data_IF_103598200767
#
_entry.id   IF_103598200767
#
_cell.length_a   1.000
_cell.length_b   1.000
_cell.length_c   1.000
_cell.angle_alpha   90.00
_cell.angle_beta   90.00
_cell.angle_gamma   90.00
#
_symmetry.space_group_name_H-M   'P 1'
#
loop_
_entity.id
_entity.type
_entity.pdbx_description
1 polymer ?
#
# COMPACT_ATOMS: atom_id res chain seq x y z
N UNK A 1 -18.18 30.67 -20.55
CA UNK A 1 -17.57 30.18 -19.42
C UNK A 1 -15.98 29.65 -19.29
N UNK A 2 -15.13 29.96 -18.86
CA UNK A 2 -13.87 29.75 -19.28
C UNK A 2 -13.37 28.68 -18.46
N UNK A 3 -13.14 27.10 -18.65
CA UNK A 3 -12.94 26.05 -17.77
C UNK A 3 -11.78 25.89 -17.51
N UNK A 4 -11.43 26.82 -16.47
CA UNK A 4 -10.08 26.70 -16.05
C UNK A 4 -9.83 25.66 -15.22
N UNK A 5 -9.48 24.52 -16.50
CA UNK A 5 -8.79 23.04 -15.55
C UNK A 5 -7.82 23.15 -14.27
N UNK A 6 -7.69 23.17 -13.71
CA UNK A 6 -6.83 23.12 -12.67
C UNK A 6 -5.93 22.30 -12.42
N UNK A 7 -5.04 22.96 -13.25
CA UNK A 7 -3.96 21.55 -13.49
C UNK A 7 -2.74 21.35 -12.70
N UNK A 8 -2.67 20.48 -11.92
CA UNK A 8 -2.06 19.99 -10.92
C UNK A 8 -0.93 19.22 -11.38
N UNK A 9 0.40 19.53 -11.41
CA UNK A 9 1.60 19.24 -11.47
C UNK A 9 2.06 18.12 -10.10
N UNK A 10 1.58 16.72 -10.73
CA UNK A 10 2.37 15.57 -9.60
C UNK A 10 3.82 14.96 -10.07
N UNK A 11 4.48 14.31 -9.40
CA UNK A 11 5.28 12.97 -9.68
C UNK A 11 4.80 12.26 -9.97
N UNK A 12 4.69 11.44 -11.30
CA UNK A 12 4.71 10.26 -11.49
C UNK A 12 5.92 9.05 -11.74
N UNK A 13 5.74 8.21 -11.59
CA UNK A 13 6.82 7.15 -11.81
C UNK A 13 6.14 5.55 -12.40
N UNK A 14 6.23 5.42 -13.85
CA UNK A 14 6.11 4.15 -14.47
C UNK A 14 7.14 3.58 -14.04
N UNK A 15 6.91 2.05 -13.79
CA UNK A 15 7.81 1.10 -13.52
C UNK A 15 7.01 -0.17 -14.42
N UNK A 16 7.97 -1.15 -15.30
CA UNK A 16 8.03 -2.17 -16.34
C UNK A 16 8.54 -3.02 -15.12
N UNK A 17 7.88 -4.05 -15.09
CA UNK A 17 8.27 -5.50 -14.87
C UNK A 17 7.78 -6.55 -15.36
N UNK A 18 8.52 -7.59 -15.45
CA UNK A 18 8.17 -8.71 -16.50
C UNK A 18 9.40 -9.39 -16.09
N UNK A 19 8.86 -10.99 -16.65
CA UNK A 19 9.29 -12.71 -16.09
C UNK A 19 8.29 -13.40 -15.88
N UNK A 20 8.70 -14.13 -14.60
CA UNK A 20 8.18 -15.24 -13.76
C UNK A 20 7.90 -14.16 -12.97
N UNK A 21 6.61 -15.11 -11.89
CA UNK A 21 6.33 -14.19 -10.67
C UNK A 21 7.99 -14.04 -9.70
N UNK A 22 8.59 -14.99 -9.72
CA UNK A 22 9.69 -14.89 -8.82
C UNK A 22 10.86 -13.54 -8.97
N UNK A 23 10.72 -13.73 -10.54
CA UNK A 23 12.07 -12.57 -10.86
C UNK A 23 11.20 -11.07 -10.90
N UNK A 24 9.94 -11.16 -10.96
CA UNK A 24 9.66 -9.79 -10.94
C UNK A 24 9.59 -9.60 -9.39
N UNK A 25 9.56 -10.45 -8.39
CA UNK A 25 9.77 -10.26 -6.95
C UNK A 25 11.08 -9.74 -7.29
N UNK A 26 12.31 -10.42 -7.74
CA UNK A 26 13.65 -9.59 -7.48
C UNK A 26 13.78 -8.59 -8.26
N UNK A 27 13.10 -8.14 -8.99
CA UNK A 27 13.07 -6.89 -9.86
C UNK A 27 12.51 -5.43 -8.17
N UNK A 28 11.22 -5.92 -7.82
CA UNK A 28 11.13 -5.01 -7.19
C UNK A 28 12.18 -4.87 -5.84
N UNK A 29 12.31 -5.78 -5.44
CA UNK A 29 13.66 -6.07 -4.30
C UNK A 29 14.45 -5.32 -4.31
N UNK A 30 14.96 -5.22 -5.55
CA UNK A 30 16.05 -3.95 -6.17
C UNK A 30 15.62 -2.91 -5.93
N UNK A 31 14.27 -2.40 -6.37
CA UNK A 31 14.00 -1.21 -7.01
C UNK A 31 13.77 -0.66 -5.40
N UNK A 32 13.77 -1.49 -4.04
CA UNK A 32 13.73 -0.75 -2.46
C UNK A 32 15.08 -0.96 -2.59
N UNK A 33 15.81 -1.64 -2.50
CA UNK A 33 17.32 -1.27 -2.33
C UNK A 33 17.94 -0.24 -2.76
N UNK A 34 17.38 0.35 -3.56
CA UNK A 34 18.25 1.46 -4.74
C UNK A 34 17.83 2.31 -4.47
N UNK A 35 16.00 2.84 -3.59
CA UNK A 35 15.78 4.11 -4.15
C UNK A 35 15.11 4.52 -2.85
N UNK A 36 15.53 3.62 -1.40
CA UNK A 36 14.68 3.81 -0.03
C UNK A 36 15.03 2.95 0.60
N UNK A 37 16.26 3.36 1.86
CA UNK A 37 17.04 3.28 2.82
C UNK A 37 16.12 2.85 4.03
N UNK A 38 15.02 4.13 3.79
CA UNK A 38 13.76 3.91 4.81
C UNK A 38 12.82 2.76 4.83
N UNK A 39 12.53 2.45 3.67
CA UNK A 39 11.81 1.57 3.47
C UNK A 39 11.74 0.04 3.55
N UNK A 40 13.74 -0.28 3.59
CA UNK A 40 13.59 -1.23 3.68
C UNK A 40 13.05 -2.01 5.39
N UNK A 41 13.50 -0.95 6.46
CA UNK A 41 12.87 -1.21 7.68
C UNK A 41 11.63 -0.97 7.44
N UNK A 42 11.14 -0.32 6.45
CA UNK A 42 9.24 -0.20 6.27
C UNK A 42 8.92 -1.94 5.94
N UNK A 43 9.64 -2.49 5.08
CA UNK A 43 9.37 -3.85 4.12
C UNK A 43 10.09 -4.94 5.20
N UNK A 44 10.76 -4.49 6.16
CA UNK A 44 11.07 -5.78 6.75
C UNK A 44 11.28 -5.52 8.12
N UNK A 45 10.34 -4.72 9.11
CA UNK A 45 11.05 -4.46 10.38
C UNK A 45 9.47 -4.99 11.34
N UNK A 46 9.28 -6.47 11.20
CA UNK A 46 8.69 -7.12 11.82
C UNK A 46 9.69 -8.64 12.47
N UNK A 47 8.75 -8.18 13.94
CA UNK A 47 9.88 -9.28 15.10
C UNK A 47 8.92 -10.18 15.39
N UNK A 48 9.42 -11.23 15.18
CA UNK A 48 8.58 -12.99 15.10
C UNK A 48 8.05 -13.00 16.91
N UNK A 49 8.25 -11.81 17.67
CA UNK A 49 7.83 -11.95 19.04
C UNK A 49 6.79 -12.37 19.47
N UNK A 50 5.58 -12.17 18.82
CA UNK A 50 4.13 -11.69 18.83
C UNK A 50 3.62 -13.27 18.69
N UNK A 51 3.30 -14.07 19.82
CA UNK A 51 2.67 -15.54 19.84
C UNK A 51 1.21 -15.58 18.88
N UNK A 52 1.77 -16.10 17.82
CA UNK A 52 0.40 -16.09 16.81
C UNK A 52 0.54 -16.68 15.22
N UNK A 53 1.94 -14.91 15.30
CA UNK A 53 1.87 -14.61 13.88
C UNK A 53 2.52 -15.60 12.92
N UNK A 54 3.63 -16.90 13.59
CA UNK A 54 3.58 -17.81 12.36
C UNK A 54 2.44 -18.48 11.73
N UNK A 55 1.49 -18.66 12.79
CA UNK A 55 0.37 -18.96 12.05
C UNK A 55 -0.38 -18.61 11.37
N UNK A 56 -0.86 -16.97 11.53
CA UNK A 56 -1.47 -15.92 10.23
C UNK A 56 -0.40 -15.96 9.29
N UNK A 57 0.68 -15.79 8.63
CA UNK A 57 1.25 -15.93 7.99
C UNK A 57 1.03 -17.33 6.98
N UNK A 58 1.29 -18.58 7.87
CA UNK A 58 1.07 -19.73 7.21
C UNK A 58 -0.65 -20.03 6.51
N UNK A 59 -1.32 -19.42 7.62
CA UNK A 59 -3.04 -19.31 6.53
C UNK A 59 -2.56 -18.39 5.11
N UNK A 60 -1.95 -16.73 5.80
CA UNK A 60 -2.00 -15.93 4.43
C UNK A 60 -1.03 -16.70 3.38
N UNK A 61 -0.14 -17.40 3.25
CA UNK A 61 0.58 -18.24 2.66
C UNK A 61 -0.73 -19.29 1.61
N UNK A 62 -1.15 -19.93 2.16
CA UNK A 62 -1.94 -20.94 1.72
C UNK A 62 -2.87 -20.08 1.62
N UNK A 63 -3.79 -19.04 1.33
CA UNK A 63 -4.71 -18.05 1.22
C UNK A 63 -4.36 -17.61 -0.47
N UNK A 64 -3.23 -17.19 -0.35
CA UNK A 64 -2.16 -16.67 -1.51
C UNK A 64 -2.11 -18.42 -2.83
N UNK A 65 -1.32 -19.15 -2.13
CA UNK A 65 -1.32 -20.08 -3.05
C UNK A 65 -3.13 -20.83 -3.95
N UNK A 66 -4.11 -20.30 -3.10
CA UNK A 66 -5.19 -20.49 -3.40
C UNK A 66 -6.05 -19.73 -4.61
N UNK A 67 -5.97 -18.60 -4.41
CA UNK A 67 -6.46 -17.69 -4.69
C UNK A 67 -5.89 -16.45 -5.80
N UNK A 68 -4.30 -16.07 -5.27
CA UNK A 68 -3.76 -15.41 -6.47
C UNK A 68 -2.14 -16.06 -6.12
N UNK A 69 -2.03 -17.11 -7.10
CA UNK A 69 -1.02 -17.45 -7.66
C UNK A 69 -0.11 -16.83 -8.13
N UNK A 70 1.41 -16.94 -7.50
CA UNK A 70 2.29 -16.22 -8.15
C UNK A 70 2.55 -14.98 -6.93
N UNK A 71 2.12 -14.21 -6.06
CA UNK A 71 2.06 -13.44 -5.13
C UNK A 71 3.03 -13.77 -4.07
N UNK A 72 3.36 -15.23 -3.93
CA UNK A 72 3.98 -16.03 -2.97
C UNK A 72 5.39 -16.12 -3.74
N UNK A 73 5.80 -16.47 -4.78
CA UNK A 73 6.70 -16.17 -5.39
C UNK A 73 7.30 -15.05 -5.58
N UNK A 74 6.30 -14.01 -5.90
CA UNK A 74 7.34 -12.44 -5.77
C UNK A 74 7.32 -11.82 -4.72
N UNK A 75 6.94 -12.03 -3.68
CA UNK A 75 7.41 -12.07 -2.01
C UNK A 75 8.68 -12.73 -1.70
N UNK A 76 8.87 -14.58 -2.10
CA UNK A 76 9.71 -14.82 -1.93
C UNK A 76 11.13 -14.29 -2.73
N UNK A 77 11.03 -13.68 -4.19
CA UNK A 77 11.88 -12.81 -4.87
C UNK A 77 12.39 -11.51 -4.00
N UNK A 78 11.40 -10.59 -3.59
CA UNK A 78 11.55 -9.89 -2.72
C UNK A 78 12.50 -10.43 -1.55
N UNK A 79 11.96 -11.05 -0.96
CA UNK A 79 12.88 -11.77 0.56
C UNK A 79 14.28 -11.80 0.06
N UNK A 80 14.59 -12.80 -1.05
CA UNK A 80 15.98 -13.06 -1.26
C UNK A 80 16.59 -11.98 -1.62
N UNK A 81 16.00 -10.62 -2.01
CA UNK A 81 17.13 -9.83 -2.46
C UNK A 81 17.32 -9.16 -1.26
N UNK A 82 16.24 -8.65 -0.93
CA UNK A 82 17.30 -8.07 1.12
C UNK A 82 17.57 -8.76 1.87
N UNK A 83 17.74 -9.89 1.26
CA UNK A 83 18.22 -10.97 2.52
C UNK A 83 17.57 -11.07 3.90
N UNK A 84 16.74 -11.52 3.73
CA UNK A 84 15.65 -11.69 4.91
C UNK A 84 14.79 -12.28 4.59
N UNK A 85 14.48 -13.55 5.52
CA UNK A 85 13.09 -14.29 5.46
C UNK A 85 11.90 -13.51 4.84
N UNK A 86 11.22 -14.74 4.19
CA UNK A 86 9.76 -14.37 4.16
C UNK A 86 8.84 -13.99 5.00
N UNK A 87 8.94 -14.39 6.62
CA UNK A 87 7.79 -14.11 7.32
C UNK A 87 8.43 -12.59 7.82
N UNK A 88 9.88 -12.36 7.68
CA UNK A 88 10.44 -10.77 7.70
C UNK A 88 9.15 -9.87 7.34
N UNK A 89 9.01 -10.09 5.96
CA UNK A 89 8.34 -9.14 5.03
C UNK A 89 6.98 -8.65 5.31
N UNK A 90 6.88 -7.73 5.57
CA UNK A 90 5.48 -6.85 6.23
C UNK A 90 3.90 -7.36 5.27
N UNK A 91 3.87 -7.45 3.82
CA UNK A 91 3.01 -7.88 2.88
C UNK A 91 2.52 -9.19 3.87
N UNK A 92 2.59 -10.25 4.43
CA UNK A 92 1.71 -11.14 4.83
C UNK A 92 1.53 -10.87 6.59
N UNK A 93 1.77 -9.86 7.00
CA UNK A 93 1.31 -9.44 7.86
C UNK A 93 0.01 -8.28 8.01
N UNK A 94 0.34 -7.12 6.87
CA UNK A 94 -0.79 -6.42 6.86
C UNK A 94 -1.90 -7.11 6.18
N UNK A 95 -2.00 -8.00 5.62
CA UNK A 95 -3.09 -8.75 5.19
C UNK A 95 -3.93 -9.25 6.29
N UNK A 96 -3.29 -9.14 7.33
CA UNK A 96 -4.04 -9.61 8.55
C UNK A 96 -4.51 -8.92 9.57
N UNK A 97 -3.82 -7.81 9.70
CA UNK A 97 -4.00 -6.79 10.32
C UNK A 97 -3.44 -5.38 9.88
N UNK A 98 -4.92 -5.21 9.20
CA UNK A 98 -4.90 -3.71 8.58
C UNK A 98 -5.53 -2.66 9.90
N UNK A 99 -4.46 -2.04 10.20
CA UNK A 99 -4.73 -1.32 11.40
C UNK A 99 -5.37 0.43 10.82
N UNK A 100 -5.24 0.22 9.00
CA UNK A 100 -5.46 1.42 8.44
C UNK A 100 -7.25 0.98 8.69
N UNK A 101 -8.10 2.86 7.82
CA UNK A 101 -9.48 2.35 7.34
C UNK A 101 -9.33 3.18 5.79
N UNK A 102 -10.24 3.17 5.28
CA UNK A 102 -10.35 4.06 3.95
C UNK A 102 -12.09 4.37 3.59
N UNK A 103 -11.82 5.47 3.28
CA UNK A 103 -12.98 5.85 2.64
C UNK A 103 -12.65 6.26 0.98
N UNK A 104 -14.23 5.58 0.42
CA UNK A 104 -14.53 5.69 -0.72
C UNK A 104 -15.61 6.00 -1.60
N UNK A 105 -15.64 6.84 -2.52
CA UNK A 105 -16.97 7.40 -2.91
C UNK A 105 -16.94 6.88 -4.54
N UNK A 106 -18.29 6.74 -4.86
CA UNK A 106 -18.15 6.65 -6.31
C UNK A 106 -19.49 7.27 -6.64
N UNK A 107 -19.96 8.36 -7.63
CA UNK A 107 -20.49 8.77 -8.01
C UNK A 107 -20.57 8.49 -9.74
N UNK A 108 -22.20 8.11 -10.01
CA UNK A 108 -22.78 7.49 -10.88
C UNK A 108 -23.13 8.42 -12.13
N UNK A 109 -23.22 7.77 -13.40
CA UNK A 109 -23.70 8.77 -14.69
C UNK A 109 -25.02 9.39 -14.30
N UNK A 110 -25.90 9.11 -13.65
CA UNK A 110 -27.03 9.61 -13.32
C UNK A 110 -27.22 10.61 -12.78
N UNK A 111 -26.24 11.30 -12.16
CA UNK A 111 -25.69 12.38 -11.37
C UNK A 111 -24.78 13.28 -11.65
N UNK A 112 -24.34 13.16 -12.82
CA UNK A 112 -22.70 13.72 -13.46
C UNK A 112 -23.51 14.56 -14.54
N UNK A 113 -23.33 15.50 -14.98
CA UNK A 113 -23.25 16.45 -15.73
C UNK A 113 -22.71 16.09 -17.19
N UNK A 114 -22.02 14.99 -17.17
CA UNK A 114 -21.16 14.49 -18.58
C UNK A 114 -21.30 12.79 -18.79
N UNK A 115 -22.10 12.24 -17.92
CA UNK A 115 -22.61 10.94 -17.70
C UNK A 115 -21.24 10.25 -17.40
N UNK A 116 -19.80 10.58 -17.03
CA UNK A 116 -18.69 9.85 -16.72
C UNK A 116 -19.18 9.12 -14.79
N UNK A 117 -18.37 7.72 -14.51
CA UNK A 117 -18.22 7.94 -13.84
C UNK A 117 -17.14 8.29 -12.64
N UNK A 118 -16.97 8.71 -11.44
CA UNK A 118 -16.11 9.35 -10.51
C UNK A 118 -15.91 7.99 -9.46
N UNK A 119 -14.44 7.70 -9.30
CA UNK A 119 -14.55 7.39 -8.12
C UNK A 119 -12.78 7.76 -7.57
N UNK A 120 -13.26 7.74 -6.36
CA UNK A 120 -11.99 8.62 -5.61
C UNK A 120 -12.03 8.17 -3.90
N UNK A 121 -10.84 7.55 -3.37
CA UNK A 121 -10.59 6.60 -2.60
C UNK A 121 -9.64 7.42 -1.90
N UNK A 122 -9.42 7.56 -0.29
CA UNK A 122 -8.62 8.28 0.57
C UNK A 122 -8.27 6.82 1.85
N UNK A 123 -7.04 6.59 2.01
CA UNK A 123 -6.67 5.53 2.43
C UNK A 123 -5.86 6.28 4.01
N UNK A 124 -6.28 5.97 5.55
CA UNK A 124 -5.32 6.46 6.71
C UNK A 124 -5.04 5.28 7.19
N UNK A 125 -3.84 5.27 7.84
CA UNK A 125 -2.88 4.65 8.52
C UNK A 125 -2.76 5.19 9.76
N UNK A 126 -3.15 4.14 10.66
CA UNK A 126 -2.59 4.60 12.54
C UNK A 126 -1.34 4.27 12.55
N UNK A 127 -0.81 5.39 12.45
CA UNK A 127 0.84 5.29 13.05
C UNK A 127 0.61 4.92 14.57
N UNK A 128 0.49 3.82 15.34
CA UNK A 128 1.07 3.81 16.64
C UNK A 128 1.99 4.26 17.28
N UNK A 129 2.66 5.23 18.01
CA UNK A 129 3.80 5.34 18.67
C UNK A 129 4.22 3.63 19.47
N UNK A 130 5.60 3.68 19.59
CA UNK A 130 5.93 2.36 20.17
C UNK A 130 6.03 2.59 21.56
N UNK A 131 5.29 3.19 21.81
CA UNK A 131 4.88 3.50 23.58
C UNK A 131 3.63 3.84 23.45
N UNK A 132 2.39 2.50 24.63
CA UNK A 132 1.39 2.88 25.24
C UNK A 132 0.77 4.12 25.34
N UNK A 133 0.57 4.86 24.46
CA UNK A 133 0.19 6.43 24.12
C UNK A 133 -1.41 6.30 23.11
N UNK A 134 -2.48 6.89 23.57
CA UNK A 134 -3.52 6.42 22.75
C UNK A 134 -3.16 7.05 21.36
N UNK A 135 -3.57 6.59 20.22
CA UNK A 135 -3.72 6.91 18.79
C UNK A 135 -3.51 8.63 18.34
N UNK A 136 -2.29 9.20 18.49
CA UNK A 136 -2.06 10.50 18.25
C UNK A 136 -3.03 10.87 16.62
N UNK A 137 -4.27 11.13 16.18
CA UNK A 137 -4.86 11.08 15.31
C UNK A 137 -4.27 12.67 14.63
N UNK A 138 -2.74 12.61 14.19
CA UNK A 138 -1.90 13.35 13.94
C UNK A 138 -2.39 14.02 12.02
N UNK A 139 -3.01 15.15 12.19
CA UNK A 139 -3.16 15.56 10.74
C UNK A 139 -1.80 15.53 10.38
N UNK A 140 -1.93 14.76 9.19
CA UNK A 140 -0.36 15.51 7.92
C UNK A 140 -0.50 16.36 8.14
N UNK A 141 0.93 16.90 7.80
CA UNK A 141 1.49 18.26 8.09
C UNK A 141 0.61 19.35 6.96
N UNK A 142 0.08 20.53 7.36
CA UNK A 142 -0.64 21.62 6.33
C UNK A 142 0.15 21.48 4.98
N UNK A 143 -0.83 21.09 4.03
CA UNK A 143 0.05 20.67 2.36
C UNK A 143 -0.37 19.04 1.98
N UNK A 144 -0.74 18.42 2.76
CA UNK A 144 -1.09 17.29 2.57
C UNK A 144 -2.53 17.03 2.02
N UNK A 145 -3.18 18.04 2.43
CA UNK A 145 -5.07 18.00 2.89
C UNK A 145 -5.50 19.00 2.02
N UNK A 146 -4.93 18.98 0.14
CA UNK A 146 -5.19 19.82 -0.77
C UNK A 146 -6.44 19.14 -1.17
N UNK A 147 -7.71 18.83 -0.16
CA UNK A 147 -9.10 18.54 -0.33
C UNK A 147 -9.56 19.34 -1.23
N UNK A 148 -9.43 20.03 -2.30
CA UNK A 148 -10.01 21.26 -2.94
C UNK A 148 -11.51 20.75 -2.71
N UNK A 149 -11.96 21.31 -2.66
CA UNK A 149 -13.91 21.50 -2.53
C UNK A 149 -14.18 21.11 -3.61
N UNK A 150 -14.53 19.58 -3.95
CA UNK A 150 -15.27 19.25 -5.32
C UNK A 150 -16.58 20.04 -5.31
N UNK A 151 -16.74 21.16 -5.87
CA UNK A 151 -18.51 21.49 -6.33
C UNK A 151 -18.64 20.69 -7.17
N UNK A 152 -20.02 20.05 -6.96
CA UNK A 152 -20.46 19.11 -7.33
C UNK A 152 -21.13 20.07 -8.68
N UNK A 153 -20.69 20.44 -9.47
CA UNK A 153 -21.73 21.22 -10.19
C UNK A 153 -22.08 20.37 -11.32
#
# INVERSE_FOLDING_TARGET
MDNNINQQKVLYKHITVEGTSYEVGKILGQLIITKAGSFRNIATNFHEKDKGVRRYINNAIEYFDRYCPGINDEIRGVADTLGVSVEEIIYYINTYKSKGGCSQMAVLPGITANGHIYADREDYYAVLPNDNKKPLWKKLPPGANDCSEFEIV
#
